data_IF_836737512936
#
_entry.id   IF_836737512936
#
_cell.length_a   1.000
_cell.length_b   1.000
_cell.length_c   1.000
_cell.angle_alpha   90.00
_cell.angle_beta   90.00
_cell.angle_gamma   90.00
#
_symmetry.space_group_name_H-M   'P 1'
#
loop_
_entity.id
_entity.type
_entity.pdbx_description
1 polymer ?
#
# COMPACT_ATOMS: atom_id res chain seq x y z
N UNK A 1 3.94 24.10 -48.46
CA UNK A 1 2.67 23.67 -49.23
C UNK A 1 2.12 22.99 -49.07
N UNK A 2 0.77 23.64 -48.47
CA UNK A 2 -0.35 23.92 -49.02
C UNK A 2 -1.08 23.20 -50.12
N UNK A 3 -2.04 22.22 -49.50
CA UNK A 3 -3.62 22.17 -50.21
C UNK A 3 -4.81 21.80 -49.35
N UNK A 4 -5.45 22.76 -49.41
CA UNK A 4 -6.94 22.82 -48.98
C UNK A 4 -7.52 22.29 -50.00
N UNK A 5 -9.17 21.67 -49.84
CA UNK A 5 -10.17 21.49 -51.23
C UNK A 5 -11.31 21.47 -50.16
N UNK A 6 -12.21 21.63 -50.52
CA UNK A 6 -13.55 22.43 -49.56
C UNK A 6 -14.62 21.33 -50.01
N UNK A 7 -15.44 21.86 -48.95
CA UNK A 7 -16.73 21.62 -48.47
C UNK A 7 -18.11 21.08 -49.82
N UNK A 8 -19.02 20.38 -49.93
CA UNK A 8 -20.42 20.37 -50.59
C UNK A 8 -21.56 20.33 -49.09
N UNK A 9 -22.36 21.33 -49.58
CA UNK A 9 -23.59 21.78 -48.85
C UNK A 9 -24.31 20.85 -50.34
N UNK A 10 -25.39 20.56 -49.88
CA UNK A 10 -26.84 19.68 -50.28
C UNK A 10 -27.98 20.38 -49.64
N UNK A 11 -28.69 21.12 -50.60
CA UNK A 11 -29.79 22.17 -50.02
C UNK A 11 -31.38 20.60 -49.75
N UNK A 12 -31.84 21.32 -48.64
CA UNK A 12 -33.05 21.11 -48.32
C UNK A 12 -34.48 20.27 -49.54
N UNK A 13 -35.26 20.04 -49.43
CA UNK A 13 -36.91 19.53 -49.83
C UNK A 13 -37.75 19.51 -49.12
N UNK A 14 -38.66 20.03 -49.03
CA UNK A 14 -40.03 19.98 -48.28
C UNK A 14 -41.12 19.62 -48.86
N UNK A 15 -41.69 18.28 -48.41
CA UNK A 15 -43.03 17.48 -48.49
C UNK A 15 -43.79 17.37 -47.35
N UNK A 16 -44.90 18.78 -47.73
CA UNK A 16 -45.92 18.22 -46.61
C UNK A 16 -47.06 17.03 -47.14
N UNK A 17 -47.42 16.36 -46.39
CA UNK A 17 -48.73 15.53 -46.47
C UNK A 17 -49.19 15.44 -45.25
N UNK A 18 -50.58 15.91 -45.11
CA UNK A 18 -51.28 16.00 -43.84
C UNK A 18 -52.57 14.91 -44.26
N UNK A 19 -52.35 13.76 -43.15
CA UNK A 19 -53.77 12.83 -42.87
C UNK A 19 -53.69 12.74 -41.17
N UNK A 20 -54.64 13.14 -40.96
CA UNK A 20 -55.53 12.58 -39.17
C UNK A 20 -55.65 11.19 -39.88
N UNK A 21 -55.79 10.95 -38.26
CA UNK A 21 -55.89 9.75 -38.01
C UNK A 21 -55.37 8.78 -36.70
N UNK A 22 -56.40 9.22 -35.64
CA UNK A 22 -56.39 8.09 -34.14
C UNK A 22 -55.45 8.26 -33.13
N UNK A 23 -55.41 8.74 -32.40
CA UNK A 23 -55.23 8.78 -30.83
C UNK A 23 -55.35 7.69 -30.38
N UNK A 24 -54.60 6.49 -30.19
CA UNK A 24 -54.45 5.48 -29.80
C UNK A 24 -53.16 6.05 -28.46
N UNK A 25 -53.61 5.94 -26.92
CA UNK A 25 -52.76 6.57 -25.91
C UNK A 25 -52.14 5.10 -25.71
N UNK A 26 -51.00 4.28 -25.57
CA UNK A 26 -50.73 3.76 -25.21
C UNK A 26 -49.46 4.40 -24.33
N UNK A 27 -49.85 4.03 -23.21
CA UNK A 27 -48.81 4.44 -21.86
C UNK A 27 -47.31 3.46 -21.85
N UNK A 28 -46.41 3.58 -22.10
CA UNK A 28 -45.50 3.28 -22.14
C UNK A 28 -45.14 2.56 -20.56
N UNK A 29 -45.62 1.82 -19.72
CA UNK A 29 -45.17 1.10 -18.78
C UNK A 29 -43.44 1.44 -18.61
N UNK A 30 -43.13 2.80 -18.09
CA UNK A 30 -41.68 2.27 -17.89
C UNK A 30 -41.36 1.56 -16.99
N UNK A 31 -40.52 0.41 -16.93
CA UNK A 31 -40.48 -0.66 -15.81
C UNK A 31 -39.09 -0.20 -15.87
N UNK A 32 -38.48 0.69 -15.02
CA UNK A 32 -37.31 0.84 -14.27
C UNK A 32 -36.56 0.15 -13.91
N UNK A 33 -36.00 -0.50 -14.99
CA UNK A 33 -34.97 -1.28 -15.13
C UNK A 33 -34.06 -0.86 -13.71
N UNK A 34 -34.02 -1.17 -12.12
CA UNK A 34 -33.08 -0.92 -11.37
C UNK A 34 -31.71 -1.55 -11.32
N UNK A 35 -30.89 -1.11 -12.12
CA UNK A 35 -29.61 -1.05 -12.42
C UNK A 35 -28.68 -1.23 -10.96
N UNK A 36 -28.77 -2.36 -10.04
CA UNK A 36 -28.30 -2.38 -8.76
C UNK A 36 -26.39 -2.03 -9.08
N UNK A 37 -25.90 -1.03 -9.36
CA UNK A 37 -24.70 -1.01 -9.04
C UNK A 37 -24.26 -1.69 -8.31
N UNK A 38 -23.88 -2.70 -8.44
CA UNK A 38 -22.87 -4.08 -7.58
C UNK A 38 -21.50 -2.79 -7.59
N UNK A 39 -21.52 -2.48 -6.36
CA UNK A 39 -19.97 -1.93 -5.92
C UNK A 39 -19.42 -2.56 -5.01
N UNK A 40 -17.79 -2.73 -6.16
CA UNK A 40 -17.53 -3.88 -5.84
C UNK A 40 -17.29 -4.42 -4.00
N UNK A 41 -17.65 -5.49 -3.41
CA UNK A 41 -17.31 -5.83 -2.21
C UNK A 41 -15.81 -5.82 -2.04
N UNK A 42 -14.84 -4.86 -1.63
CA UNK A 42 -13.61 -5.28 -1.31
C UNK A 42 -13.42 -6.15 -0.20
N UNK A 43 -13.64 -7.71 -0.83
CA UNK A 43 -12.50 -8.77 0.15
C UNK A 43 -11.78 -8.50 1.13
N UNK A 44 -12.71 -8.03 2.43
CA UNK A 44 -11.11 -7.38 3.21
C UNK A 44 -10.71 -9.32 3.99
N UNK A 45 -9.21 -9.27 3.51
CA UNK A 45 -8.77 -10.46 3.80
C UNK A 45 -8.47 -10.15 5.00
N UNK A 46 -8.38 -11.75 6.01
CA UNK A 46 -8.10 -11.45 7.50
C UNK A 46 -6.36 -12.44 7.76
N UNK A 47 -5.79 -11.24 8.07
CA UNK A 47 -4.51 -12.26 8.32
C UNK A 47 -4.49 -12.59 9.37
N UNK A 48 -3.25 -13.32 10.05
CA UNK A 48 -3.43 -13.59 11.72
C UNK A 48 -1.71 -13.58 11.75
N UNK A 49 -1.53 -13.64 13.03
CA UNK A 49 -0.18 -13.44 13.64
C UNK A 49 1.09 -13.99 12.88
N UNK A 50 0.75 -15.20 13.03
CA UNK A 50 1.50 -16.43 12.55
C UNK A 50 1.76 -15.98 10.91
N UNK A 51 0.81 -15.07 10.20
CA UNK A 51 0.87 -15.51 8.26
C UNK A 51 1.78 -14.55 8.33
N UNK A 52 1.56 -12.68 9.44
CA UNK A 52 2.31 -11.31 9.53
C UNK A 52 4.20 -11.67 9.54
N UNK A 53 3.76 -12.86 10.96
CA UNK A 53 5.67 -13.05 11.09
C UNK A 53 6.36 -13.73 10.05
N UNK A 54 5.25 -14.81 9.53
CA UNK A 54 5.98 -15.63 8.69
C UNK A 54 6.59 -14.54 7.34
N UNK A 55 5.66 -14.12 6.82
CA UNK A 55 5.52 -13.20 5.63
C UNK A 55 6.67 -12.52 5.75
N UNK A 56 7.06 -11.40 6.89
CA UNK A 56 8.27 -10.87 6.71
C UNK A 56 9.28 -11.71 7.56
N UNK A 57 9.32 -12.73 7.82
CA UNK A 57 10.69 -13.49 7.78
C UNK A 57 11.14 -14.43 6.38
N UNK A 58 10.03 -14.62 5.80
CA UNK A 58 10.58 -15.37 4.30
C UNK A 58 10.93 -13.97 3.90
N UNK A 59 10.25 -12.70 3.82
CA UNK A 59 11.10 -11.52 3.10
C UNK A 59 12.43 -11.11 3.77
N UNK A 60 12.84 -10.93 4.60
CA UNK A 60 14.18 -11.14 5.67
C UNK A 60 15.05 -12.10 4.80
N UNK A 61 14.57 -13.35 4.65
CA UNK A 61 15.14 -14.16 4.03
C UNK A 61 15.49 -14.26 2.52
N UNK A 62 14.76 -13.23 1.92
CA UNK A 62 15.06 -13.20 0.62
C UNK A 62 15.98 -12.28 0.06
N UNK A 63 15.94 -11.24 1.05
CA UNK A 63 17.02 -10.16 1.24
C UNK A 63 18.15 -10.46 1.59
N UNK A 64 18.08 -11.61 2.00
CA UNK A 64 19.85 -11.96 2.72
C UNK A 64 20.93 -12.60 1.84
N UNK A 65 21.74 -11.69 1.54
CA UNK A 65 22.96 -11.93 0.65
C UNK A 65 23.73 -13.64 0.52
N UNK A 66 24.80 -13.68 0.18
CA UNK A 66 25.89 -14.75 0.80
C UNK A 66 26.49 -15.11 1.56
N UNK A 67 26.82 -13.25 2.28
CA UNK A 67 27.32 -12.93 3.36
C UNK A 67 26.53 -13.24 4.50
N UNK A 68 25.15 -13.66 4.66
CA UNK A 68 23.82 -13.93 5.59
C UNK A 68 23.99 -12.74 6.22
N UNK A 69 24.00 -11.37 5.73
CA UNK A 69 23.45 -10.23 6.23
C UNK A 69 22.40 -9.39 5.73
N UNK A 70 21.30 -9.19 6.23
CA UNK A 70 20.40 -8.26 5.73
C UNK A 70 21.22 -6.70 5.34
N UNK A 71 20.75 -6.18 3.84
CA UNK A 71 20.87 -5.24 3.68
C UNK A 71 20.07 -4.16 3.71
N UNK A 72 20.25 -2.64 4.70
CA UNK A 72 19.34 -2.17 4.57
C UNK A 72 20.16 -0.62 4.25
N UNK A 73 19.41 0.27 2.99
CA UNK A 73 19.77 1.56 3.17
C UNK A 73 19.04 2.43 4.11
N UNK A 74 19.72 3.45 4.98
CA UNK A 74 18.54 4.50 6.20
C UNK A 74 18.93 5.23 5.63
N UNK A 75 17.56 5.51 5.44
CA UNK A 75 16.68 7.12 4.82
C UNK A 75 17.59 8.09 5.24
N UNK A 76 17.32 7.78 6.88
CA UNK A 76 17.91 9.49 7.63
C UNK A 76 19.04 9.95 7.18
N UNK A 77 20.28 8.50 7.40
CA UNK A 77 21.85 8.79 7.39
C UNK A 77 22.06 8.83 5.96
N UNK A 78 21.55 7.92 5.08
CA UNK A 78 22.84 7.39 3.80
C UNK A 78 23.08 6.08 3.67
N UNK A 79 23.63 5.66 4.98
CA UNK A 79 24.36 4.56 5.16
C UNK A 79 23.68 3.14 5.04
N UNK A 80 24.37 2.41 4.00
CA UNK A 80 24.13 0.73 3.91
C UNK A 80 24.50 0.54 5.82
N UNK A 81 23.51 0.03 5.89
CA UNK A 81 23.66 -0.90 6.91
C UNK A 81 23.52 -2.67 6.81
N UNK A 82 24.34 -2.92 7.55
CA UNK A 82 25.12 -4.57 7.77
C UNK A 82 24.24 -5.44 8.72
N UNK A 83 23.48 -6.06 8.59
CA UNK A 83 22.02 -6.58 9.74
C UNK A 83 22.27 -7.95 9.75
N UNK A 84 21.54 -8.39 11.06
CA UNK A 84 21.81 -9.76 11.30
C UNK A 84 20.44 -9.78 12.36
N UNK A 85 19.31 -10.57 11.64
CA UNK A 85 18.20 -10.85 12.46
C UNK A 85 18.44 -10.86 13.51
N UNK A 86 17.65 -10.39 14.51
CA UNK A 86 17.17 -11.10 16.30
C UNK A 86 15.92 -11.71 16.28
N UNK A 87 15.23 -10.98 16.18
CA UNK A 87 13.24 -11.27 16.26
C UNK A 87 12.42 -10.38 16.18
N UNK A 88 11.08 -10.71 16.07
CA UNK A 88 9.86 -9.97 15.26
C UNK A 88 9.30 -9.75 16.91
N UNK A 89 9.21 -8.50 17.27
CA UNK A 89 8.08 -8.19 18.46
C UNK A 89 6.95 -8.87 18.43
N UNK A 90 6.82 -9.02 19.43
CA UNK A 90 4.85 -9.62 19.64
C UNK A 90 4.84 -7.91 20.68
N UNK A 91 3.22 -7.55 19.89
CA UNK A 91 2.55 -7.78 18.91
C UNK A 91 2.67 -7.44 17.74
N UNK A 92 2.25 -8.05 16.28
CA UNK A 92 2.43 -7.79 15.21
C UNK A 92 1.07 -7.01 15.18
N UNK A 93 0.71 -5.67 14.31
CA UNK A 93 -0.02 -4.74 14.50
C UNK A 93 -1.12 -4.60 12.91
N UNK A 94 -2.34 -4.57 12.61
CA UNK A 94 -3.15 -4.47 11.95
C UNK A 94 -3.45 -3.07 11.98
N UNK A 95 -3.19 -1.43 10.95
CA UNK A 95 -2.66 -0.70 11.48
C UNK A 95 -4.51 -0.30 10.18
N UNK A 96 -4.65 -0.41 9.23
CA UNK A 96 -5.74 0.17 8.63
C UNK A 96 -6.36 -0.32 7.52
N UNK A 97 -7.97 -1.06 7.41
CA UNK A 97 -7.95 -1.91 6.32
C UNK A 97 -7.22 -3.21 6.26
N UNK A 98 -6.32 -3.60 4.89
CA UNK A 98 -5.74 -4.51 4.88
C UNK A 98 -3.80 -3.91 4.77
N UNK A 99 -3.76 -3.24 5.55
CA UNK A 99 -2.19 -2.68 6.40
C UNK A 99 -1.99 -3.04 7.33
N UNK A 100 -0.53 -3.95 7.26
CA UNK A 100 0.01 -4.74 8.61
C UNK A 100 1.15 -4.31 8.55
N UNK A 101 2.15 -4.39 9.99
CA UNK A 101 3.25 -4.28 10.43
C UNK A 101 3.90 -5.39 10.89
N UNK A 102 5.18 -5.27 10.87
CA UNK A 102 5.92 -5.83 11.92
C UNK A 102 7.48 -5.12 12.42
N UNK A 103 7.63 -4.95 13.87
CA UNK A 103 8.92 -4.70 14.81
C UNK A 103 9.42 -5.68 14.24
N UNK A 104 10.40 -5.16 14.08
CA UNK A 104 12.11 -6.56 14.39
C UNK A 104 12.98 -5.64 14.58
N UNK A 105 13.72 -6.66 15.67
CA UNK A 105 15.16 -6.07 16.17
C UNK A 105 16.33 -7.20 14.96
N UNK A 106 17.31 -6.29 14.89
CA UNK A 106 18.03 -6.12 13.78
C UNK A 106 19.48 -5.66 14.99
N UNK A 107 21.06 -6.51 15.07
CA UNK A 107 22.17 -6.30 15.42
C UNK A 107 22.84 -5.62 14.27
N UNK A 108 23.78 -5.20 14.38
CA UNK A 108 24.79 -4.55 13.38
C UNK A 108 26.03 -5.72 13.57
N UNK A 109 26.26 -5.71 12.10
CA UNK A 109 27.38 -6.75 11.67
C UNK A 109 28.69 -6.68 12.70
N UNK A 110 29.18 -7.58 13.88
CA UNK A 110 30.60 -7.71 14.54
C UNK A 110 30.16 -6.21 15.74
N UNK A 111 29.10 -5.78 16.12
CA UNK A 111 28.27 -5.35 16.86
C UNK A 111 26.96 -5.23 17.46
N UNK A 112 26.86 -6.14 18.57
CA UNK A 112 25.72 -6.80 18.85
C UNK A 112 24.95 -5.99 19.68
N UNK A 113 25.62 -5.17 20.32
CA UNK A 113 25.26 -4.44 21.38
C UNK A 113 24.23 -3.11 20.88
N UNK A 114 24.55 -3.24 19.01
CA UNK A 114 23.56 -1.95 18.46
C UNK A 114 22.70 -2.44 17.90
N UNK A 115 21.45 -2.32 18.75
CA UNK A 115 20.17 -3.29 18.22
C UNK A 115 19.74 -1.26 17.24
N UNK A 116 19.08 -1.87 15.79
CA UNK A 116 17.81 -1.64 15.30
C UNK A 116 16.87 -2.07 15.14
N UNK A 117 15.69 -0.99 15.31
CA UNK A 117 14.27 -1.61 15.48
C UNK A 117 13.69 -1.62 14.28
N UNK A 118 13.61 -2.17 13.31
CA UNK A 118 12.93 -1.98 12.06
C UNK A 118 11.81 -2.13 11.95
N UNK A 119 10.77 -1.75 11.10
CA UNK A 119 9.48 -1.90 10.87
C UNK A 119 9.23 -2.19 9.70
N UNK A 120 8.30 -3.40 8.87
CA UNK A 120 8.31 -3.99 7.95
C UNK A 120 6.79 -3.74 7.35
N UNK A 121 6.16 -2.86 6.82
CA UNK A 121 4.96 -2.97 6.04
C UNK A 121 4.56 -3.73 4.77
N UNK A 122 3.37 -4.42 5.27
CA UNK A 122 2.81 -5.11 4.83
C UNK A 122 1.36 -5.07 4.13
N UNK A 123 1.12 -5.15 2.86
CA UNK A 123 -0.30 -5.01 2.01
C UNK A 123 -1.00 -6.29 2.13
N UNK A 124 -2.03 -6.50 2.41
CA UNK A 124 -2.83 -7.69 2.12
C UNK A 124 -3.97 -7.61 1.29
N UNK A 125 -3.96 -6.50 0.43
CA UNK A 125 -5.10 -6.28 -0.18
C UNK A 125 -5.83 -7.12 -1.40
N UNK A 126 -4.58 -7.88 -1.73
CA UNK A 126 -4.26 -8.89 -2.89
C UNK A 126 -5.14 -10.58 -2.91
N UNK A 127 -5.08 -10.72 -1.24
CA UNK A 127 -5.11 -11.72 -0.84
C UNK A 127 -4.11 -12.75 0.12
N UNK A 128 -2.87 -11.62 -0.59
CA UNK A 128 -1.54 -12.28 -0.25
C UNK A 128 -0.80 -10.99 0.24
N UNK A 129 -0.33 -11.61 1.86
CA UNK A 129 0.48 -10.15 2.66
C UNK A 129 2.15 -9.84 1.51
N UNK A 130 2.06 -9.04 1.17
CA UNK A 130 3.35 -8.57 1.12
C UNK A 130 3.94 -7.28 1.23
N UNK A 131 5.21 -7.57 1.77
CA UNK A 131 6.31 -6.24 2.12
C UNK A 131 6.45 -5.58 1.15
N UNK A 132 6.05 -4.33 1.59
CA UNK A 132 5.89 -3.10 0.35
C UNK A 132 6.69 -1.49 0.46
N UNK A 133 7.41 -1.76 2.09
CA UNK A 133 8.15 -1.13 2.73
C UNK A 133 8.96 -1.47 4.01
N UNK A 134 10.08 -0.87 4.01
CA UNK A 134 10.61 -0.80 5.22
C UNK A 134 11.55 0.68 5.97
N UNK A 135 11.16 0.55 7.17
CA UNK A 135 11.74 1.75 7.87
C UNK A 135 12.52 1.63 9.44
N UNK A 136 13.56 2.19 9.72
CA UNK A 136 14.26 2.30 10.72
C UNK A 136 13.56 2.87 11.90
N UNK A 137 12.83 2.01 12.78
CA UNK A 137 11.83 2.90 13.14
C UNK A 137 12.91 3.45 14.83
N UNK A 138 13.88 2.28 15.22
CA UNK A 138 14.64 2.63 16.21
C UNK A 138 15.93 2.43 16.04
N UNK A 139 17.10 3.69 16.13
CA UNK A 139 18.78 3.45 16.10
C UNK A 139 19.38 2.95 17.45
N UNK A 140 20.05 2.66 17.09
CA UNK A 140 21.34 2.24 18.76
C UNK A 140 21.66 3.97 18.54
N UNK A 141 21.65 3.92 19.92
CA UNK A 141 22.78 5.29 20.76
C UNK A 141 22.87 4.97 22.00
N UNK A 142 24.28 5.45 22.28
CA UNK A 142 24.85 5.26 23.49
C UNK A 142 24.56 6.14 24.34
N UNK A 143 24.74 5.89 25.34
CA UNK A 143 24.59 6.83 26.74
C UNK A 143 25.63 6.33 27.38
N UNK A 144 26.62 7.81 28.46
CA UNK A 144 27.17 7.08 29.55
C UNK A 144 26.93 6.58 30.78
N UNK A 145 25.47 6.93 31.36
CA UNK A 145 24.83 6.19 32.03
C UNK A 145 24.03 4.55 31.89
N UNK A 146 23.61 4.40 30.41
CA UNK A 146 22.66 3.20 29.91
C UNK A 146 23.41 2.76 29.53
N UNK A 147 24.72 2.60 28.80
CA UNK A 147 25.51 2.24 27.44
C UNK A 147 24.47 2.42 25.78
N UNK A 148 24.47 1.12 25.41
CA UNK A 148 23.43 1.23 24.10
C UNK A 148 22.25 0.99 24.51
N UNK A 149 21.26 1.89 23.69
CA UNK A 149 19.87 1.94 23.54
C UNK A 149 19.29 1.80 22.22
N UNK A 150 17.92 1.44 22.72
CA UNK A 150 16.94 2.09 20.97
C UNK A 150 16.51 3.36 21.10
N UNK A 151 16.72 4.05 20.46
CA UNK A 151 16.03 5.52 20.19
C UNK A 151 15.08 5.70 18.83
N UNK A 152 13.95 6.12 19.14
CA UNK A 152 12.69 6.23 18.60
C UNK A 152 12.94 7.44 17.38
N UNK A 153 12.78 6.98 16.10
CA UNK A 153 12.72 8.30 15.27
C UNK A 153 11.47 8.63 14.90
N UNK A 154 10.39 7.62 14.71
CA UNK A 154 9.28 8.14 15.23
C UNK A 154 8.13 7.13 16.18
N UNK A 155 7.02 7.92 15.80
CA UNK A 155 6.18 7.20 16.97
C UNK A 155 4.97 6.99 15.76
N UNK A 156 3.54 6.37 16.67
CA UNK A 156 2.10 6.17 15.49
C UNK A 156 1.36 7.03 16.20
N UNK A 157 0.61 7.93 15.77
CA UNK A 157 -0.60 8.79 16.51
C UNK A 157 -1.60 8.46 15.50
N UNK A 158 -2.65 7.93 16.04
CA UNK A 158 -4.05 7.70 15.43
C UNK A 158 -3.37 7.20 13.82
N UNK A 159 -3.06 5.89 14.23
CA UNK A 159 -1.72 5.00 12.79
C UNK A 159 -1.22 5.33 12.12
N UNK A 160 -0.74 6.62 12.00
CA UNK A 160 0.04 7.51 11.44
C UNK A 160 1.14 7.66 12.09
N UNK A 161 2.47 7.85 10.98
CA UNK A 161 3.66 7.76 11.42
C UNK A 161 3.93 9.65 11.81
N UNK A 162 4.29 9.88 12.97
CA UNK A 162 4.87 11.37 13.23
C UNK A 162 6.74 11.11 13.52
N UNK A 163 7.66 11.92 12.92
CA UNK A 163 8.58 12.05 13.03
C UNK A 163 9.09 12.42 14.55
N UNK A 164 9.82 12.07 15.04
CA UNK A 164 10.22 13.07 16.46
C UNK A 164 11.35 13.83 16.47
N UNK A 165 12.16 14.35 14.61
CA UNK A 165 12.79 14.94 14.94
C UNK A 165 12.97 15.83 13.67
#
# INVERSE_FOLDING_TARGET
>A
MSRYLPGRRINATLINSLLAGLLIIFSPWSTAESTAETSPETSVFKFYVEDIKSTMQAYVASQVDTDSLFHLKDDKTGENLELKFVMVHDPVRQIRGNIYFACTDFHVQGEPEKIYDIDFWMDGSSGELKVYDTKVHKEPRSSLLYGWYKHPRYTFVNDEVEYLY
#
